data_IF_807748345580
#
_entry.id   IF_807748345580
#
_cell.length_a   1.000
_cell.length_b   1.000
_cell.length_c   1.000
_cell.angle_alpha   90.00
_cell.angle_beta   90.00
_cell.angle_gamma   90.00
#
_symmetry.space_group_name_H-M   'P 1'
#
loop_
_entity.id
_entity.type
_entity.pdbx_description
1 polymer ?
#
# COMPACT_ATOMS: atom_id res chain seq x y z
N UNK A 1 -12.09 -21.78 -3.40
CA UNK A 1 -12.78 -21.86 -5.30
C UNK A 1 -11.35 -21.20 -5.64
N UNK A 2 -11.42 -19.67 -5.60
CA UNK A 2 -10.68 -18.86 -6.73
C UNK A 2 -8.94 -18.73 -6.29
N UNK A 3 -8.43 -18.96 -5.29
CA UNK A 3 -7.12 -19.39 -4.96
C UNK A 3 -6.98 -20.70 -5.29
N UNK A 4 -7.50 -21.11 -5.87
CA UNK A 4 -7.36 -22.90 -6.53
C UNK A 4 -7.59 -22.64 -7.96
N UNK A 5 -8.11 -22.29 -8.12
CA UNK A 5 -8.46 -21.55 -9.66
C UNK A 5 -7.16 -20.67 -10.34
N UNK A 6 -7.26 -19.52 -9.26
CA UNK A 6 -5.95 -18.60 -10.02
C UNK A 6 -5.01 -18.32 -8.72
N UNK A 7 -4.14 -19.66 -8.58
CA UNK A 7 -2.99 -19.82 -7.75
C UNK A 7 -1.73 -18.93 -8.08
N UNK A 8 -1.66 -17.84 -8.84
CA UNK A 8 -0.93 -17.05 -9.33
C UNK A 8 -1.26 -15.21 -8.45
N UNK A 9 -2.41 -15.39 -7.88
CA UNK A 9 -3.04 -14.25 -7.64
C UNK A 9 -2.18 -13.78 -6.41
N UNK A 10 -1.49 -12.79 -6.19
CA UNK A 10 -0.88 -11.68 -5.62
C UNK A 10 -2.28 -11.44 -4.12
N UNK A 11 -1.92 -11.57 -2.74
CA UNK A 11 -2.90 -11.69 -1.55
C UNK A 11 -1.94 -10.80 -0.79
N UNK A 12 -2.38 -9.72 -0.31
CA UNK A 12 -1.76 -9.01 0.94
C UNK A 12 -2.91 -8.68 1.98
N UNK A 13 -2.65 -8.92 3.31
CA UNK A 13 -3.72 -9.37 4.54
C UNK A 13 -3.21 -7.72 5.49
N UNK A 14 -4.00 -6.54 5.40
CA UNK A 14 -3.43 -5.57 6.27
C UNK A 14 -3.28 -6.18 7.66
N UNK A 15 -1.93 -5.69 8.02
CA UNK A 15 -1.85 -5.76 9.50
C UNK A 15 -0.78 -4.88 10.15
N UNK A 16 -1.41 -4.02 10.92
CA UNK A 16 -0.95 -3.03 11.27
C UNK A 16 0.27 -3.16 12.05
N UNK A 17 0.58 -4.16 12.69
CA UNK A 17 1.90 -4.04 13.64
C UNK A 17 1.36 -5.73 14.63
N UNK A 18 2.04 -6.04 15.04
CA UNK A 18 2.16 -7.16 16.45
C UNK A 18 0.80 -7.25 17.07
N UNK A 19 1.01 -8.25 17.53
CA UNK A 19 -0.75 -8.44 18.29
C UNK A 19 -1.51 -7.46 18.76
N UNK A 20 -0.76 -6.68 19.81
CA UNK A 20 -1.60 -5.73 20.59
C UNK A 20 -1.79 -4.60 20.00
N UNK A 21 -0.82 -4.22 19.14
CA UNK A 21 -1.10 -2.76 18.09
C UNK A 21 -1.88 -3.03 16.79
N UNK A 22 -1.58 -4.07 15.92
CA UNK A 22 -2.75 -4.49 15.26
C UNK A 22 -4.78 -4.24 16.11
N UNK A 23 -4.27 -5.06 17.14
CA UNK A 23 -6.00 -5.46 17.82
C UNK A 23 -6.33 -3.89 18.02
N UNK A 24 -5.60 -3.05 18.68
CA UNK A 24 -6.04 -1.74 19.20
C UNK A 24 -6.14 -0.53 17.76
N UNK A 25 -5.55 -0.99 16.88
CA UNK A 25 -5.51 -0.05 15.65
C UNK A 25 -6.86 -0.35 15.24
N UNK A 26 -7.53 -1.70 14.90
CA UNK A 26 -8.16 -2.21 14.10
C UNK A 26 -9.34 -2.24 14.79
N UNK A 27 -9.66 -2.08 16.11
CA UNK A 27 -10.64 -2.25 16.91
C UNK A 27 -11.36 -3.58 17.10
N UNK A 28 -10.13 -4.14 17.14
CA UNK A 28 -10.37 -5.93 16.79
C UNK A 28 -9.73 -6.98 17.63
N UNK A 29 -10.03 -7.65 18.85
CA UNK A 29 -9.58 -8.07 20.08
C UNK A 29 -8.37 -9.38 19.44
N UNK A 30 -8.89 -9.57 18.15
CA UNK A 30 -8.22 -10.80 17.50
C UNK A 30 -7.76 -10.64 16.12
N UNK A 31 -7.95 -9.56 15.75
CA UNK A 31 -7.33 -8.92 14.28
C UNK A 31 -6.35 -9.61 13.35
N UNK A 32 -5.61 -9.67 14.11
CA UNK A 32 -3.86 -10.16 14.37
C UNK A 32 -4.20 -11.60 14.16
N UNK A 33 -4.61 -12.29 14.80
CA UNK A 33 -4.91 -14.07 15.21
C UNK A 33 -5.45 -14.23 13.66
N UNK A 34 -6.49 -13.64 13.36
CA UNK A 34 -6.95 -13.81 12.30
C UNK A 34 -6.48 -13.47 11.05
N UNK A 35 -5.99 -12.66 10.90
CA UNK A 35 -4.91 -12.19 9.52
C UNK A 35 -3.86 -13.39 9.34
N UNK A 36 -3.17 -13.06 10.35
CA UNK A 36 -2.49 -14.47 10.57
C UNK A 36 -2.20 -15.59 10.02
N UNK A 37 -3.44 -16.08 10.63
CA UNK A 37 -4.08 -17.65 10.49
C UNK A 37 -4.89 -17.75 9.01
N UNK A 38 -5.47 -16.84 8.46
CA UNK A 38 -5.25 -16.73 7.05
C UNK A 38 -4.47 -16.75 6.15
N UNK A 39 -3.21 -15.91 6.40
CA UNK A 39 -1.94 -16.20 5.41
C UNK A 39 -1.58 -17.41 6.25
N UNK A 40 -1.08 -18.30 6.65
CA UNK A 40 -0.89 -19.67 7.24
C UNK A 40 -1.59 -20.31 5.84
N UNK A 41 -2.77 -20.28 6.07
CA UNK A 41 -4.13 -21.07 5.20
C UNK A 41 -3.60 -20.77 3.69
N UNK A 42 -3.59 -19.94 3.56
CA UNK A 42 -3.45 -19.54 1.87
C UNK A 42 -1.81 -20.00 1.74
N UNK A 43 -1.05 -20.36 2.35
CA UNK A 43 0.12 -20.99 2.18
C UNK A 43 0.46 -22.44 1.94
N UNK A 44 -0.37 -22.84 2.97
CA UNK A 44 -1.13 -23.91 3.01
C UNK A 44 -1.39 -24.93 1.60
N UNK A 45 -2.23 -23.58 1.24
CA UNK A 45 -2.93 -23.76 -0.08
C UNK A 45 -2.13 -23.96 -1.28
N UNK A 46 -0.64 -23.31 -0.95
CA UNK A 46 0.54 -23.55 -1.95
C UNK A 46 0.25 -22.07 -2.83
N UNK A 47 -0.55 -21.47 -2.22
CA UNK A 47 -0.17 -19.86 -2.95
C UNK A 47 1.29 -19.37 -2.68
N UNK A 48 1.90 -18.17 -3.49
CA UNK A 48 3.26 -18.13 -3.52
C UNK A 48 3.27 -16.97 -3.47
N UNK A 49 2.34 -16.19 -3.90
CA UNK A 49 2.60 -14.13 -3.15
C UNK A 49 1.48 -13.56 -2.50
N UNK A 50 1.78 -14.00 -0.99
CA UNK A 50 0.92 -13.49 -0.36
C UNK A 50 2.03 -13.07 0.66
N UNK A 51 1.31 -12.01 1.77
CA UNK A 51 1.88 -11.47 2.17
C UNK A 51 0.83 -10.38 3.52
N UNK A 52 2.27 -9.55 4.17
CA UNK A 52 1.77 -8.85 4.77
C UNK A 52 1.72 -7.08 4.45
N UNK A 53 0.55 -6.53 4.81
CA UNK A 53 0.58 -4.66 3.94
C UNK A 53 0.57 -4.20 5.38
N UNK A 54 1.38 -3.26 5.71
CA UNK A 54 1.18 -2.27 7.07
C UNK A 54 1.33 -0.66 6.63
N UNK A 55 0.15 0.09 7.15
CA UNK A 55 0.11 1.63 6.74
C UNK A 55 0.61 2.17 8.28
N UNK A 56 2.41 2.94 8.24
CA UNK A 56 2.93 2.82 8.94
C UNK A 56 2.38 4.82 9.08
N UNK A 57 2.26 4.39 10.78
CA UNK A 57 2.07 5.96 11.35
C UNK A 57 2.47 5.49 12.97
N UNK A 58 2.25 6.81 13.88
CA UNK A 58 3.19 6.91 14.91
C UNK A 58 2.76 5.59 15.88
N UNK A 59 2.07 5.03 16.11
CA UNK A 59 1.54 3.87 17.37
C UNK A 59 1.82 2.75 16.95
N UNK A 60 2.51 2.27 15.56
CA UNK A 60 2.69 1.36 14.67
C UNK A 60 3.93 0.93 14.36
N UNK A 61 4.72 2.34 14.13
CA UNK A 61 6.24 2.91 13.72
C UNK A 61 7.06 1.53 14.11
N UNK A 62 7.16 1.42 16.20
CA UNK A 62 8.46 0.70 16.19
C UNK A 62 8.12 -0.87 16.24
N UNK A 63 6.54 -1.58 15.63
CA UNK A 63 6.75 -2.81 14.95
C UNK A 63 7.13 -2.94 13.33
N UNK A 64 7.26 -1.73 12.72
CA UNK A 64 7.89 -1.94 11.47
C UNK A 64 8.60 -3.10 11.22
N UNK A 65 10.18 -3.29 11.85
CA UNK A 65 11.09 -4.39 11.90
C UNK A 65 10.25 -5.41 12.36
N UNK A 66 9.68 -5.72 13.47
CA UNK A 66 9.49 -6.71 14.10
C UNK A 66 8.40 -8.08 13.05
N UNK A 67 7.10 -7.31 12.30
CA UNK A 67 6.33 -7.66 11.68
C UNK A 67 7.19 -7.87 10.62
N UNK A 68 8.28 -7.04 9.80
CA UNK A 68 9.30 -7.57 8.63
C UNK A 68 9.70 -8.80 9.16
N UNK A 69 10.25 -8.93 9.51
CA UNK A 69 11.43 -10.46 10.54
C UNK A 69 10.35 -11.45 10.59
N UNK A 70 8.90 -11.49 11.42
CA UNK A 70 7.66 -12.67 11.17
C UNK A 70 7.68 -12.80 9.77
N UNK A 71 7.02 -11.62 8.87
CA UNK A 71 6.82 -12.17 7.23
C UNK A 71 8.03 -13.13 6.61
N UNK A 72 9.06 -12.80 7.10
CA UNK A 72 10.52 -13.44 6.59
C UNK A 72 10.51 -14.92 7.03
N UNK A 73 10.27 -15.13 8.45
CA UNK A 73 10.06 -16.27 9.28
C UNK A 73 9.02 -17.19 8.07
N UNK A 74 8.47 -16.33 7.94
CA UNK A 74 6.57 -17.07 7.31
C UNK A 74 7.40 -17.21 6.06
N UNK A 75 8.56 -16.92 5.17
CA UNK A 75 8.66 -17.03 3.62
C UNK A 75 7.47 -16.17 2.99
N UNK A 76 7.17 -15.12 3.97
CA UNK A 76 6.34 -14.08 2.90
C UNK A 76 6.60 -12.84 2.38
N UNK A 77 5.49 -12.29 1.87
CA UNK A 77 5.80 -10.91 1.19
C UNK A 77 5.76 -9.87 2.35
N UNK A 78 6.26 -8.96 2.45
CA UNK A 78 6.11 -7.59 3.18
C UNK A 78 6.00 -5.85 2.35
N UNK A 79 4.74 -5.71 2.63
CA UNK A 79 4.67 -4.50 2.18
C UNK A 79 4.01 -3.69 2.91
N UNK A 80 4.75 -2.35 2.18
CA UNK A 80 4.33 -0.60 3.24
C UNK A 80 3.90 -0.06 2.76
N UNK A 81 3.24 1.36 3.42
CA UNK A 81 3.21 2.43 3.08
C UNK A 81 2.74 3.44 4.32
N UNK A 82 3.04 4.65 3.93
CA UNK A 82 2.67 5.71 4.75
C UNK A 82 1.52 6.60 5.35
N UNK A 83 1.33 6.33 6.29
CA UNK A 83 -0.04 7.44 6.77
C UNK A 83 -0.26 8.16 5.94
N UNK A 84 -1.47 8.32 5.07
CA UNK A 84 -1.65 9.57 3.95
C UNK A 84 -3.09 9.85 3.97
N UNK A 85 -3.53 10.61 3.69
CA UNK A 85 -4.86 11.69 3.25
C UNK A 85 -5.32 11.18 2.16
N UNK A 86 -6.80 10.79 1.82
CA UNK A 86 -7.39 11.10 0.54
C UNK A 86 -9.17 10.94 0.39
N UNK A 87 -9.09 11.38 -0.75
CA UNK A 87 -10.39 11.78 -0.68
C UNK A 87 -11.24 10.63 -0.58
N UNK A 88 -10.56 8.98 -1.55
CA UNK A 88 -11.51 7.85 -0.92
C UNK A 88 -12.02 7.64 0.26
N UNK A 89 -11.03 7.31 1.09
CA UNK A 89 -11.11 7.23 2.59
C UNK A 89 -12.01 8.18 3.52
N UNK A 90 -12.39 9.21 3.11
CA UNK A 90 -12.89 10.33 3.45
C UNK A 90 -12.21 10.81 4.79
N UNK A 91 -10.77 10.99 4.54
CA UNK A 91 -10.14 11.38 5.68
C UNK A 91 -8.92 12.31 5.09
N UNK A 92 -8.99 13.60 5.69
CA UNK A 92 -8.22 14.58 5.32
C UNK A 92 -7.46 15.23 6.26
N UNK A 93 -7.08 14.42 7.71
CA UNK A 93 -6.63 14.48 9.13
C UNK A 93 -5.39 13.89 9.87
N UNK A 94 -5.57 12.96 8.75
CA UNK A 94 -4.20 12.45 9.45
C UNK A 94 -2.90 12.84 9.04
N UNK A 95 -2.34 12.40 10.41
CA UNK A 95 -1.17 13.18 10.32
C UNK A 95 0.11 12.32 11.29
N UNK A 96 1.53 12.50 10.62
CA UNK A 96 2.42 11.65 11.38
C UNK A 96 2.97 12.98 12.59
N UNK A 97 2.74 12.43 13.30
CA UNK A 97 3.30 14.15 14.74
C UNK A 97 5.12 13.57 15.09
N UNK A 98 5.11 12.06 15.14
CA UNK A 98 6.64 12.41 15.56
C UNK A 98 7.39 11.42 14.04
N UNK A 99 7.64 12.35 13.07
CA UNK A 99 8.35 12.07 11.78
C UNK A 99 10.21 11.41 12.22
N UNK A 100 10.47 12.16 12.33
CA UNK A 100 11.70 11.65 13.19
C UNK A 100 11.74 10.26 13.66
N UNK A 101 11.08 9.67 14.66
CA UNK A 101 10.82 8.52 15.10
C UNK A 101 10.28 7.39 13.90
N UNK A 102 9.26 7.80 12.93
CA UNK A 102 8.63 6.66 11.96
C UNK A 102 9.80 6.53 11.08
N UNK A 103 10.70 8.06 10.61
CA UNK A 103 11.60 8.04 9.59
C UNK A 103 12.38 6.41 10.10
N UNK A 104 13.15 6.70 11.23
CA UNK A 104 13.68 5.97 11.53
C UNK A 104 13.33 4.79 11.98
N UNK A 105 12.54 4.42 12.00
CA UNK A 105 12.08 3.22 12.00
C UNK A 105 11.98 2.78 10.34
N UNK A 106 11.59 3.13 9.76
CA UNK A 106 11.73 3.16 8.24
C UNK A 106 13.30 2.75 7.91
N UNK A 107 14.41 3.51 8.21
CA UNK A 107 15.46 3.68 8.05
C UNK A 107 16.28 2.13 8.66
N UNK A 108 15.62 1.68 9.48
CA UNK A 108 15.71 0.06 10.21
C UNK A 108 15.55 -0.84 9.50
N UNK A 109 14.33 -0.87 8.52
CA UNK A 109 13.77 -1.47 7.62
C UNK A 109 14.59 -1.87 6.42
N UNK A 110 14.97 -0.28 6.04
CA UNK A 110 15.78 -0.14 4.77
C UNK A 110 17.00 -1.17 4.94
N UNK A 111 18.01 -0.54 5.99
CA UNK A 111 18.83 -1.47 6.72
C UNK A 111 18.86 -3.12 6.48
N UNK A 112 17.74 -3.36 7.16
CA UNK A 112 17.40 -4.61 7.24
C UNK A 112 17.20 -5.36 5.82
N UNK A 113 16.27 -4.65 5.10
CA UNK A 113 16.25 -5.29 4.02
C UNK A 113 17.54 -5.49 2.87
N UNK A 114 18.53 -4.46 3.05
CA UNK A 114 19.36 -4.05 2.51
C UNK A 114 20.80 -5.11 2.72
N UNK A 115 20.47 -5.64 4.04
CA UNK A 115 21.60 -7.16 4.31
C UNK A 115 21.12 -7.94 3.35
N UNK A 116 19.87 -8.38 2.59
CA UNK A 116 19.77 -9.39 1.72
C UNK A 116 20.43 -9.47 0.80
N UNK A 117 20.32 -10.71 0.00
CA UNK A 117 20.65 -10.95 -1.38
C UNK A 117 20.03 -10.80 -2.29
N UNK A 118 18.70 -10.33 -1.94
CA UNK A 118 17.72 -10.31 -3.08
C UNK A 118 17.44 -8.62 -3.45
N UNK A 119 17.52 -8.91 -5.15
CA UNK A 119 17.21 -7.28 -5.66
C UNK A 119 15.85 -7.10 -5.20
N UNK A 120 14.76 -7.97 -5.10
CA UNK A 120 13.20 -7.47 -4.58
C UNK A 120 13.24 -7.06 -3.19
N UNK A 121 14.33 -7.44 -2.46
CA UNK A 121 14.02 -6.54 -1.02
C UNK A 121 15.35 -5.09 -1.17
N UNK A 122 16.41 -5.27 -2.00
CA UNK A 122 16.69 -3.85 -2.54
C UNK A 122 15.55 -2.82 -3.07
N UNK A 123 14.86 -3.59 -4.01
CA UNK A 123 13.65 -2.18 -4.68
C UNK A 123 12.66 -2.06 -3.34
N UNK A 124 12.50 -2.74 -2.64
CA UNK A 124 11.66 -2.52 -1.49
C UNK A 124 12.48 -1.80 -0.61
N UNK A 125 13.50 -1.08 -0.56
CA UNK A 125 14.77 -0.80 0.71
C UNK A 125 14.47 0.53 -0.19
N UNK A 126 14.49 0.93 -1.41
CA UNK A 126 14.38 1.82 -1.87
C UNK A 126 13.00 2.79 -2.17
N UNK A 127 12.18 1.72 -2.40
CA UNK A 127 10.57 2.44 -2.35
C UNK A 127 10.22 3.04 -0.63
N UNK A 128 11.12 2.10 0.49
CA UNK A 128 10.60 2.53 1.49
C UNK A 128 11.65 3.59 1.65
N UNK A 129 12.69 4.21 1.39
CA UNK A 129 13.52 5.64 1.21
C UNK A 129 12.82 6.40 0.53
N UNK A 130 11.71 6.29 -0.59
CA UNK A 130 10.45 6.91 -0.91
C UNK A 130 9.68 7.83 0.20
N UNK A 131 8.92 6.61 0.92
CA UNK A 131 8.12 6.37 2.07
C UNK A 131 8.85 7.89 3.17
N UNK A 132 10.02 8.13 3.30
CA UNK A 132 10.30 8.80 4.20
C UNK A 132 10.31 9.97 3.43
N UNK A 133 11.30 10.40 2.44
CA UNK A 133 10.60 11.75 1.69
C UNK A 133 9.32 12.24 1.71
N UNK A 134 8.53 11.19 1.34
CA UNK A 134 6.95 11.38 1.81
C UNK A 134 6.37 12.01 3.39
N UNK A 135 6.88 11.44 4.05
CA UNK A 135 6.93 11.82 5.58
C UNK A 135 7.44 13.03 5.65
N UNK A 136 8.88 13.61 4.94
CA UNK A 136 8.95 14.70 5.35
C UNK A 136 8.29 16.14 4.09
N UNK A 137 7.28 15.74 3.56
CA UNK A 137 6.73 16.14 2.30
C UNK A 137 7.68 16.59 0.89
N UNK A 138 8.72 15.65 1.10
CA UNK A 138 9.71 16.16 0.28
C UNK A 138 9.56 15.50 -1.52
N UNK A 139 10.35 15.90 -2.21
CA UNK A 139 9.75 15.30 -3.60
C UNK A 139 9.93 13.82 -3.67
N UNK A 140 9.07 13.60 -4.61
CA UNK A 140 9.20 12.04 -4.92
C UNK A 140 11.00 11.57 -5.80
N UNK A 141 10.82 10.24 -5.21
CA UNK A 141 12.34 9.91 -5.90
C UNK A 141 12.07 9.42 -7.79
N UNK A 142 11.00 8.79 -7.48
CA UNK A 142 10.47 8.77 -9.54
C UNK A 142 9.18 9.53 -9.33
N UNK A 143 9.52 9.71 -10.86
CA UNK A 143 7.65 10.33 -11.43
C UNK A 143 6.85 9.46 -10.97
N UNK A 144 5.81 9.98 -10.82
CA UNK A 144 4.39 9.57 -11.32
C UNK A 144 3.39 9.06 -12.31
N UNK A 145 3.67 7.62 -12.81
CA UNK A 145 2.60 7.47 -13.95
C UNK A 145 1.46 7.16 -14.19
N UNK A 146 1.51 7.12 -12.82
CA UNK A 146 -0.76 7.02 -12.27
C UNK A 146 -1.45 8.19 -13.50
N UNK A 147 -2.58 7.59 -13.86
CA UNK A 147 -2.97 8.31 -14.54
C UNK A 147 -2.56 7.60 -16.45
N UNK A 148 -1.55 7.18 -16.55
CA UNK A 148 -0.97 6.53 -17.62
C UNK A 148 -0.48 4.77 -18.02
N UNK A 149 -0.30 4.56 -17.02
CA UNK A 149 0.20 3.27 -16.90
C UNK A 149 -1.02 2.25 -16.28
N UNK A 150 -1.91 3.10 -15.33
CA UNK A 150 -2.09 2.51 -14.05
C UNK A 150 -3.76 3.65 -13.92
N UNK A 151 -4.78 3.14 -13.35
CA UNK A 151 -6.19 3.79 -13.18
C UNK A 151 -6.37 3.03 -11.21
N UNK A 152 -7.58 4.07 -11.19
CA UNK A 152 -8.23 3.69 -9.80
C UNK A 152 -10.02 3.39 -10.22
N UNK A 153 -10.54 2.93 -10.02
CA UNK A 153 -11.91 2.70 -10.28
C UNK A 153 -13.18 2.26 -9.15
N UNK A 154 -13.51 2.88 -9.04
CA UNK A 154 -14.83 3.23 -7.27
C UNK A 154 -15.98 1.79 -7.84
N UNK A 155 -17.03 1.38 -6.83
CA UNK A 155 -17.43 1.06 -6.98
C UNK A 155 -18.85 1.21 -8.17
N UNK A 156 -19.09 3.05 -8.38
CA UNK A 156 -20.36 2.99 -9.14
C UNK A 156 -19.80 3.40 -10.87
N UNK A 157 -18.36 3.05 -10.49
CA UNK A 157 -17.64 2.82 -12.23
C UNK A 157 -17.01 3.85 -12.85
N UNK A 158 -16.95 4.97 -11.54
CA UNK A 158 -15.74 6.47 -11.78
C UNK A 158 -14.88 5.88 -12.27
N UNK A 159 -13.89 6.44 -12.79
CA UNK A 159 -12.29 6.02 -13.23
C UNK A 159 -11.69 7.26 -12.83
N UNK A 160 -10.37 6.97 -12.36
CA UNK A 160 -9.61 7.92 -11.70
C UNK A 160 -8.16 8.14 -11.69
N UNK A 161 -7.59 9.17 -11.69
CA UNK A 161 -6.10 8.44 -12.03
C UNK A 161 -5.58 7.56 -10.68
N UNK A 162 -5.50 7.80 -9.29
CA UNK A 162 -5.54 7.21 -8.21
C UNK A 162 -6.62 7.32 -7.04
N UNK A 163 -6.49 6.47 -6.32
CA UNK A 163 -7.42 7.22 -4.59
C UNK A 163 -6.58 7.52 -3.74
N UNK A 164 -5.39 8.24 -3.53
CA UNK A 164 -4.92 8.72 -3.42
C UNK A 164 -4.55 10.60 -3.31
N UNK A 165 -5.16 11.10 -4.24
CA UNK A 165 -5.40 12.49 -4.82
C UNK A 165 -6.37 13.10 -3.55
N UNK A 166 -6.25 14.46 -3.22
CA UNK A 166 -7.02 15.17 -2.50
C UNK A 166 -8.01 15.43 -2.98
N UNK A 167 -8.78 15.18 -3.91
CA UNK A 167 -10.04 15.75 -4.39
C UNK A 167 -10.66 14.56 -5.51
N UNK A 168 -11.68 14.12 -5.68
CA UNK A 168 -12.06 13.21 -6.52
C UNK A 168 -11.34 13.79 -7.86
N UNK A 169 -10.93 13.08 -8.62
CA UNK A 169 -10.43 13.66 -9.84
C UNK A 169 -10.93 12.63 -11.02
N UNK A 170 -12.04 12.80 -11.74
CA UNK A 170 -12.87 11.81 -12.68
C UNK A 170 -12.59 11.84 -13.63
N UNK A 171 -11.61 10.92 -14.16
CA UNK A 171 -11.36 11.02 -15.73
C UNK A 171 -12.70 10.13 -16.94
N UNK A 172 -13.72 10.03 -16.18
CA UNK A 172 -14.95 9.14 -16.82
C UNK A 172 -15.30 7.61 -16.09
N UNK A 173 -16.66 7.66 -16.75
CA UNK A 173 -17.47 6.65 -15.90
C UNK A 173 -17.63 5.12 -17.31
N UNK A 174 -17.08 3.63 -16.85
CA UNK A 174 -17.29 2.84 -17.63
C UNK A 174 -18.80 2.88 -17.79
N UNK A 175 -20.20 2.65 -16.57
CA UNK A 175 -21.45 2.68 -17.04
C UNK A 175 -21.95 3.37 -18.19
N UNK A 176 -21.43 5.06 -18.93
CA UNK A 176 -21.93 5.52 -20.19
C UNK A 176 -20.65 5.52 -21.05
N UNK A 177 -20.10 4.57 -21.16
CA UNK A 177 -19.11 5.18 -21.99
C UNK A 177 -17.89 3.74 -22.10
N UNK A 178 -17.14 3.42 -23.66
CA UNK A 178 -15.92 1.91 -23.49
C UNK A 178 -14.83 2.63 -22.48
N UNK A 179 -14.44 2.04 -22.27
CA UNK A 179 -13.22 1.68 -21.72
C UNK A 179 -12.07 2.73 -23.03
N UNK A 180 -11.91 2.20 -24.49
CA UNK A 180 -10.70 3.41 -25.24
C UNK A 180 -11.61 4.67 -25.58
N UNK A 181 -13.21 4.98 -25.12
CA UNK A 181 -13.42 6.24 -25.35
C UNK A 181 -13.20 7.07 -24.25
N UNK A 182 -13.55 6.49 -23.05
CA UNK A 182 -12.85 7.27 -21.79
C UNK A 182 -11.56 7.69 -21.61
N UNK A 183 -10.13 6.18 -21.39
CA UNK A 183 -9.08 6.55 -21.91
C UNK A 183 -8.27 7.19 -22.58
N UNK A 184 -8.68 7.68 -23.85
CA UNK A 184 -8.57 8.21 -24.76
C UNK A 184 -9.38 9.68 -24.94
N UNK A 185 -10.16 10.73 -23.86
CA UNK A 185 -11.06 11.23 -23.97
C UNK A 185 -10.26 12.47 -23.98
N UNK A 186 -10.90 13.73 -23.78
CA UNK A 186 -10.15 15.09 -23.59
C UNK A 186 -10.12 15.32 -22.46
N UNK A 187 -11.25 14.78 -21.33
CA UNK A 187 -11.60 15.12 -20.17
C UNK A 187 -10.45 13.71 -19.08
N UNK A 188 -10.18 13.10 -20.00
CA UNK A 188 -9.08 12.02 -18.75
C UNK A 188 -7.63 12.96 -19.17
N UNK A 189 -7.62 13.62 -20.56
CA UNK A 189 -6.43 13.84 -20.88
C UNK A 189 -6.36 15.42 -20.16
N UNK A 190 -7.28 16.24 -19.35
CA UNK A 190 -7.28 17.76 -18.70
C UNK A 190 -6.78 16.75 -17.11
N UNK A 191 -7.59 15.60 -17.09
CA UNK A 191 -7.38 15.34 -15.50
C UNK A 191 -5.71 14.66 -15.34
N UNK A 192 -5.13 14.36 -16.61
CA UNK A 192 -3.89 13.97 -16.50
C UNK A 192 -2.95 15.33 -16.48
N UNK A 193 -3.14 15.94 -17.02
CA UNK A 193 -2.62 17.57 -16.95
C UNK A 193 -2.57 17.93 -15.32
N UNK A 194 -3.65 17.60 -14.38
CA UNK A 194 -3.88 18.43 -13.49
C UNK A 194 -3.24 17.26 -12.12
N UNK A 195 -2.74 16.39 -12.38
CA UNK A 195 -2.67 15.30 -11.16
C UNK A 195 -1.32 14.69 -11.68
N UNK A 196 -0.43 15.70 -12.53
CA UNK A 196 0.93 15.60 -13.31
C UNK A 196 1.87 16.05 -11.65
N UNK A 197 2.12 14.98 -10.70
CA UNK A 197 3.41 15.11 -9.99
C UNK A 197 4.30 15.93 -10.02
#
# INVERSE_FOLDING_TARGET
ELCQEFPQIGIRISIEGMEKTNNDIRGLKDGFRRGYTTLKKLKEMGMKDIGFGMTVQDINAPDLVPLYELSNEMDMEFATASLHNSFYFVESKNIIHDRPMVAKNFEDLINALLKTNSPKKWFRAYFNHGLINYIYGQKRLLPCDMSFDTFFMDPYGDVMPCNGTKEKEVMGNLNNQTWEELWNSPEADEVRKKVRC
#
